data_IF_537287846402
#
_entry.id   IF_537287846402
#
_cell.length_a   1.000
_cell.length_b   1.000
_cell.length_c   1.000
_cell.angle_alpha   90.00
_cell.angle_beta   90.00
_cell.angle_gamma   90.00
#
_symmetry.space_group_name_H-M   'P 1'
#
loop_
_entity.id
_entity.type
_entity.pdbx_description
1 polymer ?
#
# COMPACT_ATOMS: atom_id res chain seq x y z
N UNK A 1 3.47 21.65 4.20
CA UNK A 1 3.55 20.01 3.90
C UNK A 1 2.06 20.19 2.79
N UNK A 2 1.66 20.05 2.06
CA UNK A 2 0.40 20.27 0.95
C UNK A 2 -0.17 18.82 0.95
N UNK A 3 -1.75 18.67 2.05
CA UNK A 3 -2.48 18.18 1.99
C UNK A 3 -3.04 17.41 1.17
N UNK A 4 -2.45 16.27 0.70
CA UNK A 4 -2.61 15.11 -0.28
C UNK A 4 -4.08 15.06 -0.67
N UNK A 5 -5.22 16.00 -0.58
CA UNK A 5 -6.71 15.69 -0.35
C UNK A 5 -6.97 14.37 -0.26
N UNK A 6 -7.87 14.25 0.65
CA UNK A 6 -8.43 12.94 1.11
C UNK A 6 -8.82 12.28 0.35
N UNK A 7 -9.25 12.71 -0.77
CA UNK A 7 -10.03 12.27 -2.20
C UNK A 7 -9.13 11.52 -2.52
N UNK A 8 -8.00 12.03 -3.62
CA UNK A 8 -6.58 11.21 -4.03
C UNK A 8 -6.17 9.90 -3.23
N UNK A 9 -6.06 9.83 -1.88
CA UNK A 9 -5.79 8.68 -1.20
C UNK A 9 -7.04 7.73 -1.23
N UNK A 10 -8.29 7.96 -1.16
CA UNK A 10 -9.49 6.99 -1.43
C UNK A 10 -8.91 6.79 -2.82
N UNK A 11 -9.14 7.23 -3.91
CA UNK A 11 -8.91 6.72 -5.24
C UNK A 11 -7.70 5.97 -5.34
N UNK A 12 -6.51 6.11 -4.85
CA UNK A 12 -5.15 5.26 -4.77
C UNK A 12 -5.52 4.29 -4.30
N UNK A 13 -6.41 4.35 -3.00
CA UNK A 13 -6.38 3.04 -2.34
C UNK A 13 -7.17 1.77 -2.89
N UNK A 14 -7.79 2.27 -3.74
CA UNK A 14 -9.57 1.81 -4.33
C UNK A 14 -8.95 0.76 -5.74
N UNK A 15 -7.90 1.66 -6.27
CA UNK A 15 -7.22 1.48 -7.66
C UNK A 15 -6.10 0.33 -7.07
N UNK A 16 -5.25 0.94 -5.73
CA UNK A 16 -4.16 -0.24 -5.45
C UNK A 16 -4.69 -1.46 -5.15
N UNK A 17 -5.74 -1.73 -4.05
CA UNK A 17 -6.82 -2.93 -3.64
C UNK A 17 -7.20 -3.80 -4.92
N UNK A 18 -7.40 -3.03 -6.05
CA UNK A 18 -7.95 -3.81 -7.53
C UNK A 18 -6.90 -4.38 -8.43
N UNK A 19 -5.35 -3.75 -7.83
CA UNK A 19 -4.55 -4.22 -8.29
C UNK A 19 -3.91 -5.42 -8.59
N UNK A 20 -3.33 -5.97 -9.62
CA UNK A 20 -2.43 -7.65 -9.37
C UNK A 20 -1.82 -7.28 -8.85
N UNK A 21 -1.20 -8.24 -8.14
CA UNK A 21 -0.31 -8.76 -7.05
C UNK A 21 1.28 -8.04 -7.38
N UNK A 22 2.01 -8.21 -8.45
CA UNK A 22 3.18 -7.68 -9.15
C UNK A 22 3.57 -5.95 -9.09
N UNK A 23 1.46 -5.71 -8.78
CA UNK A 23 1.89 -4.17 -9.09
C UNK A 23 1.40 -3.44 -7.42
N UNK A 24 0.72 -4.08 -6.57
CA UNK A 24 0.84 -4.23 -5.13
C UNK A 24 2.25 -3.88 -4.69
N UNK A 25 2.95 -4.99 -5.06
CA UNK A 25 4.37 -5.07 -4.36
C UNK A 25 5.38 -3.89 -4.98
N UNK A 26 5.03 -3.05 -6.24
CA UNK A 26 6.35 -2.16 -6.58
C UNK A 26 5.35 -1.34 -5.70
N UNK A 27 4.23 -1.00 -5.50
CA UNK A 27 3.50 0.34 -4.78
C UNK A 27 3.87 0.50 -3.54
N UNK A 28 4.40 -0.81 -2.73
CA UNK A 28 4.34 -0.99 -1.64
C UNK A 28 6.13 -0.49 -1.61
N UNK A 29 6.23 -0.69 -2.41
CA UNK A 29 8.04 -0.17 -2.28
C UNK A 29 8.32 1.10 -2.67
N UNK A 30 7.50 1.64 -3.10
CA UNK A 30 7.78 3.02 -3.55
C UNK A 30 7.42 4.20 -2.44
N UNK A 31 5.96 3.11 -1.67
CA UNK A 31 5.93 3.99 -0.54
C UNK A 31 6.86 3.75 0.70
N UNK A 32 7.36 2.92 0.87
CA UNK A 32 8.34 2.95 1.64
C UNK A 32 9.70 3.64 1.31
N UNK A 33 9.93 3.53 0.64
CA UNK A 33 11.39 4.60 -0.45
C UNK A 33 11.02 6.01 0.04
N UNK A 34 9.92 6.26 0.12
CA UNK A 34 9.07 7.61 -0.25
C UNK A 34 9.19 7.98 1.49
N UNK A 35 9.48 7.25 2.40
CA UNK A 35 9.11 7.45 3.71
C UNK A 35 7.45 7.62 4.23
N UNK A 36 6.51 7.26 3.31
CA UNK A 36 5.41 8.13 3.85
C UNK A 36 4.60 6.70 4.29
N UNK A 37 5.18 6.78 5.91
CA UNK A 37 4.38 5.95 7.40
C UNK A 37 2.91 6.14 6.80
N UNK A 38 1.85 6.90 6.79
CA UNK A 38 0.32 7.23 6.56
C UNK A 38 -0.05 6.24 5.65
N UNK A 39 1.09 6.12 4.21
CA UNK A 39 0.28 5.40 3.32
C UNK A 39 0.45 4.00 3.43
N UNK A 40 2.11 3.62 3.80
CA UNK A 40 2.02 2.12 4.64
C UNK A 40 1.47 1.90 5.62
N UNK A 41 0.64 2.38 6.61
CA UNK A 41 -0.07 1.72 7.68
C UNK A 41 -1.89 1.75 7.21
N UNK A 42 -1.68 2.50 6.20
CA UNK A 42 -2.88 2.73 5.29
C UNK A 42 -3.09 1.37 4.41
N UNK A 43 -2.03 1.08 3.77
CA UNK A 43 -1.82 -0.47 2.77
C UNK A 43 -2.04 -1.64 3.69
N UNK A 44 -1.11 -1.20 4.89
CA UNK A 44 -1.07 -2.66 5.94
C UNK A 44 -2.54 -2.70 6.22
N UNK A 45 -3.18 -2.19 6.94
CA UNK A 45 -4.62 -2.14 7.26
C UNK A 45 -5.13 -2.51 6.19
N UNK A 46 -5.40 -2.49 5.14
CA UNK A 46 -6.56 -2.65 3.95
C UNK A 46 -6.09 -3.70 3.30
N UNK A 47 -4.92 -4.55 3.41
CA UNK A 47 -4.23 -5.84 2.58
C UNK A 47 -4.69 -7.15 4.04
N UNK A 48 -4.50 -6.46 5.38
CA UNK A 48 -5.00 -7.72 6.56
C UNK A 48 -6.15 -7.60 6.51
N UNK A 49 -7.38 -6.37 6.25
CA UNK A 49 -8.57 -6.81 6.34
C UNK A 49 -9.52 -7.65 5.34
N UNK A 50 -8.25 -8.17 3.83
CA UNK A 50 -8.63 -8.83 2.87
C UNK A 50 -7.61 -9.81 2.83
N UNK A 51 -7.02 -10.64 3.98
CA UNK A 51 -6.07 -11.52 4.13
C UNK A 51 -4.74 -11.97 2.73
N UNK A 52 -4.39 -10.50 2.62
CA UNK A 52 -3.57 -10.76 1.35
C UNK A 52 -2.05 -9.72 1.98
N UNK A 53 -1.76 -10.54 3.22
CA UNK A 53 -0.81 -10.14 4.07
C UNK A 53 0.26 -11.22 3.77
N UNK A 54 0.11 -12.04 2.67
CA UNK A 54 1.45 -12.77 1.84
C UNK A 54 2.40 -11.77 0.90
N UNK A 55 1.38 -10.54 0.67
CA UNK A 55 2.30 -9.45 0.11
C UNK A 55 3.29 -8.87 0.87
N UNK A 56 3.48 -8.58 1.94
CA UNK A 56 3.49 -8.10 3.01
C UNK A 56 4.88 -8.88 3.64
N UNK A 57 4.62 -10.24 3.68
CA UNK A 57 5.76 -11.44 4.40
C UNK A 57 6.60 -11.77 3.54
N UNK A 58 6.65 -11.84 2.28
CA UNK A 58 7.23 -12.57 0.92
C UNK A 58 8.53 -11.38 1.03
N UNK A 59 8.57 -10.97 1.69
CA UNK A 59 9.83 -9.49 2.01
C UNK A 59 11.05 -9.66 3.33
N UNK A 60 10.79 -10.70 4.26
CA UNK A 60 11.53 -10.90 5.40
C UNK A 60 12.49 -12.00 5.17
N UNK A 61 12.27 -13.02 4.42
CA UNK A 61 13.12 -13.59 4.00
C UNK A 61 14.23 -13.74 2.81
N UNK A 62 14.71 -12.61 2.01
CA UNK A 62 15.21 -12.10 1.15
C UNK A 62 16.33 -10.91 1.68
#
# INVERSE_FOLDING_TARGET
>A
MKSVSNQYLTLWMTQFLCSPDPVKLRCIQEAEQSGNSELLHSIHFHLNMRNQQHLLYRRKTG
#
